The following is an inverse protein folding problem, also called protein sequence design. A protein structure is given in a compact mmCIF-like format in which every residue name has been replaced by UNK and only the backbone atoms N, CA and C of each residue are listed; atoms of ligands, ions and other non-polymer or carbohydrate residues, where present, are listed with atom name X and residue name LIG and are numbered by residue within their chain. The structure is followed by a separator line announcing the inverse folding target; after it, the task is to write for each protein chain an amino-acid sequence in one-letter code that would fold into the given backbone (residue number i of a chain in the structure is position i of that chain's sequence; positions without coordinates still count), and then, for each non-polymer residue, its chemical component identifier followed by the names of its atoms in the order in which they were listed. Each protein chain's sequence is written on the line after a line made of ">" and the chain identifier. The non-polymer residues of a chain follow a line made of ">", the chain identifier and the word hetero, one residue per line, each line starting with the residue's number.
data_IF_872196039771
#
_entry.id   IF_872196039771
#
_cell.length_a   1.000
_cell.length_b   1.000
_cell.length_c   1.000
_cell.angle_alpha   90.00
_cell.angle_beta   90.00
_cell.angle_gamma   90.00
#
_symmetry.space_group_name_H-M   'P 1'
#
loop_
_entity.id
_entity.type
_entity.pdbx_description
1 polymer ?
#
# COMPACT_ATOMS: atom_id res chain seq x y z
N UNK A 1 -2.77 15.52 -4.37
CA UNK A 1 -2.10 15.71 -3.13
C UNK A 1 -0.77 15.25 -4.00
N UNK A 2 0.32 16.90 -3.62
CA UNK A 2 1.41 17.02 -4.41
C UNK A 2 2.81 15.96 -4.36
N UNK A 3 2.78 15.14 -2.89
CA UNK A 3 3.89 14.37 -2.92
C UNK A 3 3.53 12.86 -3.44
N UNK A 4 2.77 12.50 -4.41
CA UNK A 4 1.91 11.31 -4.77
C UNK A 4 1.99 11.56 -6.50
N UNK A 5 2.76 12.48 -6.99
CA UNK A 5 2.88 12.67 -8.01
C UNK A 5 3.74 11.52 -9.42
N UNK A 6 4.59 11.19 -8.55
CA UNK A 6 5.05 9.60 -9.08
C UNK A 6 4.34 8.39 -8.62
N UNK A 7 3.53 7.73 -9.79
CA UNK A 7 2.86 6.88 -9.99
C UNK A 7 2.94 5.51 -9.37
N UNK A 8 2.45 4.93 -8.43
CA UNK A 8 2.55 3.56 -7.95
C UNK A 8 2.12 2.50 -9.55
N UNK A 9 1.50 3.56 -10.33
CA UNK A 9 0.76 3.27 -11.74
C UNK A 9 2.33 2.39 -12.41
N UNK A 10 3.19 3.01 -12.32
CA UNK A 10 4.47 2.44 -13.09
C UNK A 10 5.25 1.08 -11.92
N UNK A 11 4.54 0.50 -11.32
CA UNK A 11 4.84 -0.84 -10.94
C UNK A 11 3.98 -2.16 -11.38
N UNK A 12 3.56 -1.86 -12.64
CA UNK A 12 2.48 -2.51 -13.15
C UNK A 12 1.54 -3.12 -12.34
N UNK A 13 1.85 -4.69 -11.81
CA UNK A 13 0.38 -5.56 -11.30
C UNK A 13 0.92 -5.03 -9.87
N UNK A 14 2.27 -5.25 -9.09
CA UNK A 14 2.22 -5.40 -7.99
C UNK A 14 3.61 -4.26 -8.05
N UNK A 15 4.40 -3.67 -6.53
CA UNK A 15 5.32 -3.30 -6.53
C UNK A 15 5.51 -2.76 -4.72
N UNK A 16 6.77 -2.77 -4.11
CA UNK A 16 6.63 -1.89 -3.13
C UNK A 16 6.83 -0.17 -3.34
N UNK A 17 7.25 0.36 -2.18
CA UNK A 17 7.38 1.62 -1.96
C UNK A 17 7.53 2.42 -1.43
N UNK A 18 8.19 3.17 -0.90
CA UNK A 18 8.38 4.46 -0.22
C UNK A 18 8.05 6.00 -0.81
N UNK A 19 7.55 6.77 0.23
CA UNK A 19 7.46 8.08 -0.30
C UNK A 19 8.52 9.04 0.39
N UNK A 20 9.37 9.48 -0.12
CA UNK A 20 10.89 10.49 0.76
C UNK A 20 9.67 12.14 1.33
N UNK A 21 10.17 11.53 2.35
CA UNK A 21 9.95 12.76 3.49
C UNK A 21 8.55 12.90 4.23
N UNK A 22 7.26 11.65 4.15
CA UNK A 22 6.61 11.10 4.12
C UNK A 22 6.37 10.14 4.86
N UNK A 23 6.31 9.58 6.64
CA UNK A 23 6.26 8.21 6.96
C UNK A 23 5.40 7.68 5.91
N UNK A 24 5.26 6.45 6.31
CA UNK A 24 4.91 5.27 6.10
C UNK A 24 3.48 4.72 6.24
N UNK A 25 3.43 4.75 7.59
CA UNK A 25 2.10 5.00 7.94
C UNK A 25 0.83 5.83 7.64
N UNK A 26 1.65 7.08 7.62
CA UNK A 26 1.03 8.49 6.84
C UNK A 26 0.56 8.12 5.42
N UNK A 27 1.42 7.44 4.85
CA UNK A 27 0.95 6.84 3.09
C UNK A 27 -0.02 5.75 3.47
N UNK A 28 -0.10 4.97 4.09
CA UNK A 28 -0.54 3.81 4.02
C UNK A 28 -1.97 4.40 4.79
N UNK A 29 -2.18 5.08 5.80
CA UNK A 29 -3.45 5.80 5.95
C UNK A 29 -4.19 6.67 5.11
N UNK A 30 -3.54 7.37 4.46
CA UNK A 30 -4.10 7.99 3.02
C UNK A 30 -4.65 7.32 2.09
N UNK A 31 -3.70 6.32 1.87
CA UNK A 31 -4.39 5.12 0.74
C UNK A 31 -6.15 4.72 0.97
N UNK A 32 -5.82 4.17 2.76
CA UNK A 32 -6.89 3.66 3.33
C UNK A 32 -8.16 4.37 3.17
N UNK A 33 -7.88 5.39 3.58
CA UNK A 33 -9.17 6.36 3.78
C UNK A 33 -9.46 7.29 2.54
N UNK A 34 -8.82 7.25 1.60
CA UNK A 34 -9.15 7.65 0.28
C UNK A 34 -8.60 8.96 -0.08
N UNK A 35 -8.39 9.22 0.75
CA UNK A 35 -7.56 10.73 0.43
C UNK A 35 -6.46 10.88 -0.32
N UNK A 36 -5.97 9.90 -0.67
CA UNK A 36 -5.38 9.21 -1.90
C UNK A 36 -5.59 8.71 -2.67
N UNK A 37 -6.22 8.99 -4.08
CA UNK A 37 -7.81 8.30 -4.53
C UNK A 37 -7.08 7.06 -5.54
N UNK A 38 -6.24 5.97 -4.95
CA UNK A 38 -5.65 5.06 -5.74
C UNK A 38 -6.83 3.91 -5.44
N UNK A 39 -6.70 3.25 -7.31
CA UNK A 39 -7.63 2.27 -7.30
C UNK A 39 -6.89 0.81 -6.76
N UNK A 40 -6.99 -0.44 -6.45
CA UNK A 40 -5.98 -1.41 -6.08
C UNK A 40 -6.46 -2.46 -5.86
N UNK A 41 -5.59 -3.53 -5.98
CA UNK A 41 -6.61 -4.58 -5.33
C UNK A 41 -5.91 -5.07 -3.79
N UNK A 42 -4.86 -4.84 -2.98
CA UNK A 42 -4.66 -4.72 -2.11
C UNK A 42 -3.42 -4.30 -1.59
N UNK A 43 -3.61 -3.62 -0.34
CA UNK A 43 -2.34 -2.64 0.51
C UNK A 43 -2.12 -3.34 1.18
N UNK A 44 -0.45 -3.35 1.71
CA UNK A 44 -0.34 -4.13 2.69
C UNK A 44 0.49 -3.51 3.17
N UNK A 45 0.74 -2.68 4.89
CA UNK A 45 1.54 -1.99 5.43
C UNK A 45 2.38 -3.47 6.17
N UNK A 46 3.57 -2.78 5.78
CA UNK A 46 4.75 -3.75 5.71
C UNK A 46 5.96 -2.90 6.81
N UNK A 47 5.53 -1.96 7.32
CA UNK A 47 6.31 -1.26 8.68
C UNK A 47 6.97 -0.38 7.94
N UNK A 48 8.48 -0.45 7.63
CA UNK A 48 9.01 0.40 6.43
C UNK A 48 8.44 0.91 4.74
N UNK A 49 8.02 0.04 4.31
CA UNK A 49 7.57 0.05 2.86
C UNK A 49 6.19 0.10 3.16
N UNK A 50 5.48 0.22 1.70
CA UNK A 50 3.87 -0.72 1.35
C UNK A 50 3.97 -1.34 0.48
N UNK A 51 3.43 -2.45 -0.20
CA UNK A 51 3.21 -3.35 -0.99
C UNK A 51 1.80 -2.81 -1.51
N UNK A 52 1.69 -2.94 -2.25
CA UNK A 52 0.51 -2.55 -3.81
C UNK A 52 0.38 -3.44 -4.80
N UNK A 53 -0.94 -4.09 -5.02
CA UNK A 53 -1.30 -4.25 -6.31
C UNK A 53 -1.91 -4.23 -7.22
N UNK A 54 -2.17 -4.04 -8.36
CA UNK A 54 -3.43 -3.81 -8.73
C UNK A 54 -3.62 -4.66 -10.10
N UNK A 55 -4.95 -5.00 -10.11
CA UNK A 55 -5.62 -6.13 -10.87
C UNK A 55 -6.66 -5.37 -12.05
N UNK A 56 -6.78 -4.88 -13.06
CA UNK A 56 -7.53 -4.18 -14.23
C UNK A 56 -8.89 -4.97 -13.70
N UNK A 57 -9.59 -4.20 -13.77
CA UNK A 57 -11.38 -4.73 -13.55
C UNK A 57 -11.98 -5.93 -12.49
N UNK A 58 -10.75 -5.80 -11.57
CA UNK A 58 -10.63 -7.28 -10.30
C UNK A 58 -10.17 -6.77 -9.01
N UNK A 59 -10.17 -5.27 -8.71
CA UNK A 59 -9.35 -4.55 -7.38
C UNK A 59 -10.40 -4.55 -6.52
N UNK A 60 -10.26 -5.41 -5.29
CA UNK A 60 -10.97 -5.73 -4.04
C UNK A 60 -10.86 -4.91 -3.33
N UNK A 61 -9.74 -3.83 -3.22
CA UNK A 61 -9.60 -2.83 -2.75
C UNK A 61 -9.33 -3.70 -0.94
N UNK A 62 -8.68 -4.09 -0.71
CA UNK A 62 -8.10 -5.21 0.35
C UNK A 62 -7.27 -4.31 1.13
N UNK A 63 -7.66 -4.05 2.69
CA UNK A 63 -6.17 -2.89 3.25
C UNK A 63 -6.19 -4.49 4.48
N UNK A 64 -4.31 -4.26 4.44
CA UNK A 64 -3.52 -5.45 5.24
C UNK A 64 -2.72 -4.93 5.99
N UNK A 65 -2.37 -5.53 6.96
CA UNK A 65 -1.07 -5.13 7.88
C UNK A 65 -0.16 -6.47 7.72
N UNK A 66 1.16 -6.47 7.93
CA UNK A 66 2.01 -7.48 8.53
C UNK A 66 2.31 -7.39 9.63
N UNK A 67 2.57 -8.51 10.55
CA UNK A 67 3.33 -8.16 11.56
C UNK A 67 4.13 -9.72 11.32
N UNK A 68 5.52 -8.77 11.46
CA UNK A 68 6.69 -9.89 11.74
C UNK A 68 7.33 -10.18 13.06
N UNK A 69 6.91 -12.08 12.50
CA UNK A 69 7.77 -12.78 13.71
C UNK A 69 8.49 -13.36 13.50
N UNK A 70 9.54 -14.44 14.44
CA UNK A 70 10.33 -15.22 14.39
C UNK A 70 10.03 -16.73 13.69
N UNK A 71 8.53 -16.75 13.75
CA UNK A 71 8.25 -17.48 13.20
C UNK A 71 7.66 -17.09 11.47
N UNK A 72 7.74 -16.14 11.39
CA UNK A 72 7.17 -15.69 10.26
C UNK A 72 6.44 -14.26 10.25
N UNK A 73 5.43 -13.84 8.68
CA UNK A 73 4.60 -13.20 8.67
C UNK A 73 3.34 -13.28 8.72
N UNK A 74 2.41 -12.64 9.20
CA UNK A 74 1.07 -13.11 9.56
C UNK A 74 0.46 -11.78 8.40
N UNK A 75 -0.54 -11.74 8.00
CA UNK A 75 -1.26 -10.71 7.66
C UNK A 75 -2.57 -10.47 7.95
N UNK A 76 -3.14 -9.28 8.58
CA UNK A 76 -4.36 -9.07 9.51
C UNK A 76 -4.79 -8.04 8.35
N UNK A 77 -6.11 -7.83 8.56
CA UNK A 77 -7.22 -6.88 8.23
C UNK A 77 -6.85 -5.52 8.84
N UNK A 78 -6.62 -4.10 8.64
CA UNK A 78 -6.43 -3.08 8.82
C UNK A 78 -7.13 -1.80 9.36
#
# INVERSE_FOLDING_TARGET
>A
LGYYTAGAHKFGEAGDFTIQGVPTGQVFRDICSGRLPLDFDQVIFEGTWIHISYRPGHNRKQKLKATFTKHGTTYHAA
#
